data_IF_521529755460
#
_entry.id   IF_521529755460
#
_cell.length_a   1.000
_cell.length_b   1.000
_cell.length_c   1.000
_cell.angle_alpha   90.00
_cell.angle_beta   90.00
_cell.angle_gamma   90.00
#
_symmetry.space_group_name_H-M   'P 1'
#
loop_
_entity.id
_entity.type
_entity.pdbx_description
1 polymer ?
#
# COMPACT_ATOMS: atom_id res chain seq x y z
N UNK A 1 3.38 0.48 30.72
CA UNK A 1 2.03 -0.34 29.88
C UNK A 1 3.12 -1.43 29.40
N UNK A 2 1.93 -2.74 29.45
CA UNK A 2 2.25 -4.05 29.17
C UNK A 2 2.38 -4.32 27.64
N UNK A 3 3.34 -4.54 27.53
CA UNK A 3 3.65 -4.31 25.91
C UNK A 3 3.16 -6.03 25.49
N UNK A 4 2.17 -6.42 24.56
CA UNK A 4 1.48 -7.20 24.28
C UNK A 4 1.52 -7.56 22.45
N UNK A 5 1.05 -9.04 21.53
CA UNK A 5 1.22 -8.94 20.97
C UNK A 5 0.34 -8.41 19.34
N UNK A 6 -0.51 -8.00 20.36
CA UNK A 6 -1.57 -6.74 19.58
C UNK A 6 -1.30 -5.74 19.79
N UNK A 7 -0.06 -4.81 20.65
CA UNK A 7 0.39 -3.38 20.72
C UNK A 7 1.07 -2.84 18.87
N UNK A 8 0.34 -1.72 19.06
CA UNK A 8 0.94 -1.45 17.79
C UNK A 8 1.86 -0.32 18.06
N UNK A 9 2.89 -0.73 16.88
CA UNK A 9 4.02 -0.29 16.99
C UNK A 9 4.38 1.15 16.71
N UNK A 10 3.40 2.29 15.88
CA UNK A 10 3.42 3.32 16.67
C UNK A 10 3.05 3.94 17.65
N UNK A 11 2.57 3.62 18.55
CA UNK A 11 1.64 3.87 19.38
C UNK A 11 2.16 3.82 20.60
N UNK A 12 3.42 2.76 20.64
CA UNK A 12 4.56 2.46 21.38
C UNK A 12 5.86 2.81 21.32
N UNK A 13 5.64 3.45 20.08
CA UNK A 13 6.89 4.50 19.82
C UNK A 13 6.66 5.53 20.19
N UNK A 14 4.95 6.16 19.65
CA UNK A 14 5.12 7.53 20.56
C UNK A 14 5.10 8.08 21.99
N UNK A 15 4.60 6.84 23.03
CA UNK A 15 4.39 6.56 24.26
C UNK A 15 5.65 6.24 24.50
N UNK A 16 6.96 5.25 24.06
CA UNK A 16 7.96 5.31 24.90
C UNK A 16 8.84 5.49 23.68
N UNK A 17 9.54 6.37 23.11
CA UNK A 17 10.64 7.12 22.45
C UNK A 17 12.06 5.93 22.21
N UNK A 18 11.80 5.34 23.31
CA UNK A 18 13.40 5.01 23.51
C UNK A 18 13.05 3.32 22.62
N UNK A 19 12.33 2.85 22.77
CA UNK A 19 11.82 1.18 21.53
C UNK A 19 12.32 1.62 20.30
N UNK A 20 12.10 3.04 19.84
CA UNK A 20 12.86 2.76 18.08
C UNK A 20 14.17 2.23 18.11
N UNK A 21 15.01 2.56 18.61
CA UNK A 21 16.56 1.63 18.86
C UNK A 21 16.28 0.05 18.92
N UNK A 22 15.36 0.04 19.39
CA UNK A 22 15.29 -1.75 19.35
C UNK A 22 14.52 -1.96 17.71
N UNK A 23 13.78 -1.20 17.52
CA UNK A 23 13.01 -1.70 15.81
C UNK A 23 14.22 -1.57 15.04
N UNK A 24 14.53 -0.09 14.96
CA UNK A 24 15.71 0.04 14.21
C UNK A 24 16.89 -1.09 14.11
N UNK A 25 17.28 -2.07 15.20
CA UNK A 25 18.04 -3.32 15.43
C UNK A 25 17.42 -4.11 14.25
N UNK A 26 16.22 -4.32 14.20
CA UNK A 26 15.95 -5.24 13.61
C UNK A 26 15.08 -5.36 12.31
N UNK A 27 15.87 -3.63 11.47
CA UNK A 27 15.63 -3.35 10.49
C UNK A 27 14.41 -2.55 10.35
N UNK A 28 13.52 -2.14 11.03
CA UNK A 28 12.61 -1.60 10.86
C UNK A 28 12.50 -0.02 10.27
N UNK A 29 12.50 -0.15 9.34
CA UNK A 29 11.84 1.15 8.24
C UNK A 29 10.63 1.88 8.38
N UNK A 30 10.56 3.00 9.07
CA UNK A 30 9.38 3.55 9.50
C UNK A 30 9.01 3.83 8.23
N UNK A 31 8.65 3.03 6.87
CA UNK A 31 7.80 3.57 5.97
C UNK A 31 6.94 4.29 6.17
N UNK A 32 6.16 5.29 6.15
CA UNK A 32 5.22 6.01 6.11
C UNK A 32 5.11 7.20 7.14
N UNK A 33 6.02 6.97 8.04
CA UNK A 33 5.88 7.54 9.52
C UNK A 33 4.26 7.70 10.15
N UNK A 34 3.64 9.00 9.98
CA UNK A 34 2.63 9.23 10.57
C UNK A 34 1.14 8.18 9.31
N UNK A 35 1.81 8.01 8.65
CA UNK A 35 0.72 6.89 7.43
C UNK A 35 1.28 5.43 7.31
N UNK A 36 2.85 4.87 8.80
CA UNK A 36 2.56 3.66 8.30
C UNK A 36 1.24 2.80 8.58
N UNK A 37 1.21 1.59 8.31
CA UNK A 37 -0.09 0.60 9.01
C UNK A 37 0.17 0.94 10.20
N UNK A 38 -0.98 0.70 11.01
CA UNK A 38 -1.08 0.17 12.25
C UNK A 38 -0.63 -1.38 12.23
N UNK A 39 0.80 -1.31 12.60
CA UNK A 39 1.38 -2.96 12.78
C UNK A 39 1.47 -3.40 14.06
N UNK A 40 0.65 -4.33 14.18
CA UNK A 40 0.97 -4.87 15.43
C UNK A 40 2.42 -5.79 15.55
N UNK A 41 3.22 -5.65 17.06
CA UNK A 41 4.15 -6.01 17.28
C UNK A 41 4.44 -7.54 16.51
N UNK A 42 3.40 -8.79 16.85
CA UNK A 42 3.45 -9.88 16.51
C UNK A 42 3.84 -9.86 14.90
N UNK A 43 2.98 -8.96 14.50
CA UNK A 43 3.61 -8.71 12.66
C UNK A 43 4.58 -8.80 12.35
N UNK A 44 5.51 -6.94 13.11
CA UNK A 44 6.61 -6.92 12.98
C UNK A 44 7.39 -8.61 12.90
N UNK A 45 7.36 -8.90 14.73
CA UNK A 45 7.95 -10.17 14.51
C UNK A 45 8.18 -11.14 13.61
N UNK A 46 7.00 -11.69 12.98
CA UNK A 46 6.84 -12.09 12.09
C UNK A 46 7.59 -12.18 10.86
N UNK A 47 7.49 -10.92 10.43
CA UNK A 47 7.46 -10.61 8.89
C UNK A 47 9.28 -9.96 8.83
N UNK A 48 9.76 -9.66 10.13
CA UNK A 48 11.87 -9.60 10.53
C UNK A 48 12.24 -10.71 10.58
N UNK A 49 11.07 -12.04 11.02
CA UNK A 49 12.12 -13.02 11.38
C UNK A 49 12.28 -12.55 12.58
N UNK A 50 11.76 -12.18 13.65
CA UNK A 50 12.85 -11.87 14.90
C UNK A 50 11.78 -12.75 16.17
N UNK A 51 12.15 -13.26 16.70
CA UNK A 51 11.38 -13.82 17.96
C UNK A 51 10.82 -13.27 18.83
N UNK A 52 9.33 -13.24 19.04
CA UNK A 52 8.64 -11.94 19.57
C UNK A 52 9.18 -12.46 21.14
N UNK A 53 9.25 -12.61 22.01
CA UNK A 53 9.64 -12.62 23.21
C UNK A 53 11.08 -11.97 23.80
N UNK A 54 11.88 -12.09 23.00
CA UNK A 54 13.36 -12.17 22.64
C UNK A 54 13.21 -10.41 22.00
N UNK A 55 11.97 -10.03 21.53
CA UNK A 55 11.74 -8.61 21.39
C UNK A 55 10.73 -7.86 22.45
N UNK A 56 10.26 -8.36 22.85
CA UNK A 56 9.58 -7.73 24.05
C UNK A 56 10.33 -7.45 25.37
N UNK A 57 11.48 -8.30 25.42
CA UNK A 57 12.45 -8.17 26.87
C UNK A 57 13.36 -6.85 25.96
N UNK A 58 13.53 -6.89 24.97
CA UNK A 58 14.32 -6.26 24.20
C UNK A 58 13.86 -4.38 24.87
N UNK A 59 12.37 -4.60 24.66
CA UNK A 59 12.05 -3.54 24.50
C UNK A 59 11.25 -2.67 25.91
N UNK A 60 10.91 -3.91 26.45
CA UNK A 60 11.05 -3.22 28.09
C UNK A 60 12.39 -2.35 28.79
N UNK A 61 13.18 -3.56 28.26
CA UNK A 61 14.70 -3.10 29.09
C UNK A 61 15.37 -1.85 28.39
N UNK A 62 14.53 -1.19 27.26
CA UNK A 62 14.82 0.34 26.18
C UNK A 62 13.96 0.52 27.07
N UNK A 63 12.74 0.78 27.72
CA UNK A 63 11.92 1.27 28.84
C UNK A 63 12.47 1.85 29.80
N UNK A 64 12.64 0.52 30.08
CA UNK A 64 13.66 0.85 32.12
C UNK A 64 14.68 1.84 31.65
N UNK A 65 15.61 1.51 31.37
CA UNK A 65 16.78 2.22 30.83
C UNK A 65 16.62 3.75 30.23
N UNK A 66 15.41 3.78 29.88
CA UNK A 66 15.42 5.32 29.16
C UNK A 66 16.06 6.08 28.33
N UNK A 67 15.64 7.06 27.62
CA UNK A 67 16.40 7.98 27.48
C UNK A 67 16.06 7.62 25.21
N UNK A 68 15.66 8.52 24.67
CA UNK A 68 15.40 8.18 23.36
C UNK A 68 15.92 9.32 22.51
N UNK A 69 16.15 9.32 21.25
CA UNK A 69 16.32 10.55 20.22
C UNK A 69 14.80 11.00 20.09
N UNK A 70 14.91 12.39 19.97
CA UNK A 70 13.51 12.81 19.68
C UNK A 70 13.43 12.69 17.94
N UNK A 71 12.52 11.78 17.78
CA UNK A 71 11.68 12.14 16.59
C UNK A 71 10.60 13.05 16.60
N UNK A 72 11.05 13.68 15.67
CA UNK A 72 10.15 14.91 15.01
C UNK A 72 9.03 13.84 14.16
N UNK A 73 8.13 13.39 14.14
CA UNK A 73 7.21 12.66 13.35
C UNK A 73 6.12 13.62 12.83
N UNK A 74 6.96 13.96 11.54
CA UNK A 74 5.99 15.18 10.36
C UNK A 74 4.54 14.73 10.32
N UNK A 75 3.90 15.87 11.01
CA UNK A 75 2.27 15.77 10.66
C UNK A 75 2.30 15.80 8.95
N UNK A 76 2.00 14.55 8.64
CA UNK A 76 1.83 14.92 7.01
C UNK A 76 0.27 14.83 6.35
N UNK A 77 -0.13 15.63 5.84
CA UNK A 77 -1.41 15.84 5.45
C UNK A 77 -2.32 14.27 4.17
N UNK A 78 -2.55 13.85 4.55
CA UNK A 78 -3.78 12.59 3.47
C UNK A 78 -3.51 13.03 2.36
N UNK A 79 -3.14 12.41 1.29
CA UNK A 79 -3.48 12.42 0.01
C UNK A 79 -4.16 11.15 -0.35
N UNK A 80 -5.85 11.64 -0.97
CA UNK A 80 -6.97 10.35 -1.53
C UNK A 80 -6.39 10.60 -3.11
N UNK A 81 -5.67 11.08 -3.72
CA UNK A 81 -5.77 11.44 -5.67
C UNK A 81 -5.54 9.67 -6.16
N UNK A 82 -4.88 8.99 -5.02
CA UNK A 82 -4.90 7.68 -5.65
C UNK A 82 -6.15 6.86 -5.90
N UNK A 83 -7.30 6.96 -5.19
CA UNK A 83 -8.15 6.64 -5.08
C UNK A 83 -8.81 6.67 -6.15
N UNK A 84 -8.90 7.48 -7.03
CA UNK A 84 -9.45 7.77 -8.32
C UNK A 84 -8.87 6.68 -9.05
N UNK A 85 -8.00 6.29 -9.50
CA UNK A 85 -6.88 5.69 -10.37
C UNK A 85 -7.08 3.96 -10.03
N UNK A 86 -7.20 3.75 -8.57
CA UNK A 86 -7.45 2.45 -8.22
C UNK A 86 -9.22 2.60 -8.49
N UNK A 87 -9.85 2.69 -8.54
CA UNK A 87 -11.61 2.41 -8.24
C UNK A 87 -11.65 2.56 -10.01
N UNK A 88 -11.45 3.59 -10.63
CA UNK A 88 -11.54 3.08 -11.91
C UNK A 88 -10.81 2.47 -12.89
N UNK A 89 -9.82 2.14 -12.10
CA UNK A 89 -8.85 0.72 -12.59
C UNK A 89 -10.08 -0.60 -12.73
N UNK A 90 -10.39 -0.62 -11.03
CA UNK A 90 -11.34 -1.43 -10.83
C UNK A 90 -12.90 -1.41 -11.60
N UNK A 91 -13.71 -0.57 -12.16
CA UNK A 91 -14.52 -0.48 -12.60
C UNK A 91 -13.99 -0.66 -14.11
N UNK A 92 -12.99 -0.20 -14.67
CA UNK A 92 -12.76 -0.58 -16.35
C UNK A 92 -12.46 -2.11 -16.75
N UNK A 93 -11.46 -2.73 -15.07
CA UNK A 93 -11.43 -4.06 -15.16
C UNK A 93 -12.45 -4.78 -15.26
N UNK A 94 -13.93 -4.70 -14.61
CA UNK A 94 -14.83 -5.38 -14.26
C UNK A 94 -15.56 -5.32 -15.26
N UNK A 95 -16.14 -3.93 -16.29
CA UNK A 95 -16.99 -4.08 -17.64
C UNK A 95 -16.17 -4.21 -18.47
N UNK A 96 -15.72 -3.21 -19.16
CA UNK A 96 -14.83 -3.19 -20.29
C UNK A 96 -13.76 -4.41 -20.58
N UNK A 97 -12.92 -4.16 -19.59
CA UNK A 97 -11.91 -5.86 -19.39
C UNK A 97 -12.31 -6.87 -19.26
N UNK A 98 -12.74 -7.66 -18.42
CA UNK A 98 -13.67 -8.95 -18.00
C UNK A 98 -14.73 -9.47 -18.27
N UNK A 99 -15.93 -8.84 -17.98
CA UNK A 99 -16.98 -8.85 -18.58
C UNK A 99 -17.16 -8.56 -19.85
N UNK A 100 -16.85 -7.73 -20.64
CA UNK A 100 -17.34 -7.87 -22.34
C UNK A 100 -15.97 -8.33 -22.71
N UNK A 101 -15.27 -8.80 -22.31
CA UNK A 101 -13.89 -9.84 -22.73
C UNK A 101 -14.37 -11.58 -22.67
N UNK A 102 -15.33 -11.68 -21.73
CA UNK A 102 -15.92 -12.82 -21.54
C UNK A 102 -17.16 -13.33 -22.44
N UNK A 103 -18.10 -12.03 -22.58
CA UNK A 103 -19.26 -11.89 -23.73
C UNK A 103 -18.16 -12.14 -25.31
N UNK A 104 -17.50 -11.71 -25.82
CA UNK A 104 -17.07 -11.89 -26.89
C UNK A 104 -16.02 -13.22 -26.98
N UNK A 105 -15.28 -13.54 -26.06
CA UNK A 105 -14.61 -14.75 -26.27
C UNK A 105 -15.82 -15.89 -25.96
N UNK A 106 -17.24 -15.76 -25.06
CA UNK A 106 -18.37 -16.93 -25.43
C UNK A 106 -19.06 -16.81 -26.90
N UNK A 107 -18.89 -15.69 -27.82
CA UNK A 107 -19.30 -16.09 -28.97
C UNK A 107 -18.43 -16.10 -30.04
N UNK A 108 -16.97 -16.21 -29.66
CA UNK A 108 -15.97 -16.68 -30.54
C UNK A 108 -15.84 -17.93 -30.64
N UNK A 109 -16.02 -18.79 -29.48
CA UNK A 109 -16.44 -20.33 -28.88
C UNK A 109 -18.01 -20.98 -29.58
N UNK A 110 -18.64 -19.65 -29.64
CA UNK A 110 -19.76 -19.78 -30.25
C UNK A 110 -20.16 -20.70 -31.74
N UNK A 111 -19.08 -19.36 -32.49
CA UNK A 111 -18.40 -19.70 -33.59
C UNK A 111 -17.94 -20.38 -34.32
N UNK A 112 -16.96 -20.58 -33.26
CA UNK A 112 -15.32 -21.28 -33.78
C UNK A 112 -15.02 -20.73 -34.90
N UNK A 113 -14.86 -19.27 -34.67
CA UNK A 113 -14.22 -18.38 -35.22
C UNK A 113 -13.77 -17.19 -34.88
N UNK A 114 -12.51 -16.73 -34.35
CA UNK A 114 -11.99 -15.67 -34.17
C UNK A 114 -12.48 -14.52 -35.14
N UNK A 115 -12.84 -14.96 -36.47
CA UNK A 115 -12.89 -13.11 -37.01
C UNK A 115 -14.03 -13.11 -36.80
N UNK A 116 -15.26 -13.71 -36.18
CA UNK A 116 -16.55 -13.52 -36.20
C UNK A 116 -16.94 -12.19 -35.31
N UNK A 117 -16.09 -11.34 -34.64
CA UNK A 117 -15.86 -10.39 -34.18
C UNK A 117 -14.82 -9.33 -34.43
N UNK A 118 -15.33 -8.10 -34.45
CA UNK A 118 -14.57 -7.07 -35.43
C UNK A 118 -13.35 -6.60 -34.12
N UNK A 119 -12.14 -6.36 -34.92
CA UNK A 119 -11.12 -6.36 -34.15
C UNK A 119 -10.67 -5.38 -33.62
N UNK A 120 -11.51 -4.18 -33.75
CA UNK A 120 -11.62 -3.04 -32.98
C UNK A 120 -12.30 -2.90 -31.52
N UNK A 121 -13.32 -3.87 -31.53
CA UNK A 121 -13.62 -4.64 -30.43
C UNK A 121 -12.63 -5.35 -29.47
N UNK A 122 -12.11 -6.51 -30.12
CA UNK A 122 -11.04 -6.48 -29.31
C UNK A 122 -9.67 -6.31 -29.26
N UNK A 123 -9.61 -4.90 -29.48
CA UNK A 123 -8.63 -3.91 -29.62
C UNK A 123 -9.15 -3.21 -28.32
N UNK A 124 -10.21 -2.68 -28.25
CA UNK A 124 -10.72 -2.00 -27.25
C UNK A 124 -10.43 -2.51 -25.71
N UNK A 125 -11.06 -3.99 -26.17
CA UNK A 125 -10.85 -4.86 -24.33
C UNK A 125 -9.34 -5.13 -24.19
N UNK A 126 -8.51 -5.25 -24.90
CA UNK A 126 -6.96 -5.06 -24.38
C UNK A 126 -6.37 -3.66 -24.21
N UNK A 127 -7.10 -2.47 -24.88
CA UNK A 127 -6.70 -1.37 -24.35
C UNK A 127 -7.49 -1.07 -22.78
N UNK A 128 -8.65 -1.72 -22.42
CA UNK A 128 -9.43 -1.47 -21.07
C UNK A 128 -8.47 -2.53 -19.96
N UNK A 129 -7.98 -3.51 -20.84
CA UNK A 129 -7.10 -4.05 -19.57
C UNK A 129 -5.55 -3.63 -19.32
N UNK A 130 -4.65 -2.83 -20.75
CA UNK A 130 -3.47 -2.61 -20.48
C UNK A 130 -3.53 -1.35 -19.86
N UNK A 131 -4.48 -0.49 -20.52
CA UNK A 131 -4.04 1.21 -19.89
C UNK A 131 -5.16 1.24 -18.90
N UNK A 132 -6.62 0.91 -18.85
CA UNK A 132 -7.15 1.47 -18.31
C UNK A 132 -7.34 0.27 -16.56
N UNK A 133 -7.04 -1.21 -16.77
CA UNK A 133 -6.87 -1.96 -15.68
C UNK A 133 -5.39 -1.52 -15.22
N UNK A 134 -4.46 -2.01 -16.12
CA UNK A 134 -3.14 -2.08 -15.53
C UNK A 134 -2.30 -1.07 -14.95
N UNK A 135 -2.58 -0.17 -16.01
CA UNK A 135 -1.96 1.59 -16.53
C UNK A 135 -2.76 2.16 -15.28
N UNK A 136 -3.86 2.24 -15.16
CA UNK A 136 -4.31 3.09 -13.73
C UNK A 136 -4.12 2.58 -12.55
N UNK A 137 -4.09 0.63 -12.18
CA UNK A 137 -3.74 0.43 -10.98
C UNK A 137 -2.49 0.61 -11.16
N UNK A 138 -1.37 1.01 -11.34
CA UNK A 138 0.03 1.10 -11.28
C UNK A 138 -0.09 2.39 -10.80
N UNK A 139 -0.31 3.55 -11.46
CA UNK A 139 -0.37 4.81 -11.02
C UNK A 139 -1.05 5.07 -9.90
N UNK A 140 -2.24 4.56 -9.20
CA UNK A 140 -2.52 4.53 -7.74
C UNK A 140 -1.95 3.90 -6.63
N UNK A 141 -1.46 2.93 -7.18
CA UNK A 141 -0.20 2.44 -5.98
C UNK A 141 0.68 2.96 -6.09
N UNK A 142 1.72 3.51 -7.28
CA UNK A 142 2.63 4.52 -6.81
C UNK A 142 2.12 5.92 -6.00
N UNK A 143 1.19 6.44 -6.35
CA UNK A 143 0.90 7.67 -5.60
C UNK A 143 0.33 7.30 -4.22
N UNK A 144 0.08 6.04 -3.81
CA UNK A 144 -0.24 5.97 -2.52
C UNK A 144 0.89 5.45 -1.64
N UNK A 145 2.33 4.75 -2.39
CA UNK A 145 3.17 4.12 -1.63
C UNK A 145 4.37 4.96 -1.44
N UNK A 146 4.70 5.37 -2.73
CA UNK A 146 5.89 6.51 -2.47
C UNK A 146 5.91 7.31 -1.69
N UNK A 147 4.82 8.39 -1.51
CA UNK A 147 4.83 9.56 -0.52
C UNK A 147 5.02 8.57 0.93
N UNK A 148 4.37 7.32 1.07
CA UNK A 148 4.70 6.94 2.26
C UNK A 148 5.64 6.30 2.45
N UNK A 149 6.25 5.32 1.55
CA UNK A 149 8.08 5.12 2.01
C UNK A 149 8.82 6.14 2.00
N UNK A 150 8.58 7.07 1.51
CA UNK A 150 9.62 8.15 1.22
C UNK A 150 9.48 9.16 2.79
N UNK A 151 8.41 9.25 3.58
CA UNK A 151 7.73 10.20 4.35
C UNK A 151 7.97 11.47 4.34
N UNK A 152 6.88 11.97 2.91
CA UNK A 152 6.90 13.04 2.39
C UNK A 152 5.60 13.11 1.56
N UNK A 153 4.78 14.69 1.57
CA UNK A 153 3.61 14.91 0.92
C UNK A 153 3.81 14.44 -0.70
N UNK A 154 3.20 14.45 -1.17
CA UNK A 154 3.09 14.21 -2.50
C UNK A 154 2.95 16.24 -2.97
N UNK A 155 4.30 16.51 -3.92
CA UNK A 155 4.39 17.34 -4.20
C UNK A 155 3.59 18.22 -5.52
N UNK A 156 2.95 18.86 -5.66
CA UNK A 156 1.99 19.41 -6.47
C UNK A 156 0.71 18.20 -6.80
N UNK A 157 0.35 17.85 -5.58
CA UNK A 157 -0.90 17.27 -5.90
C UNK A 157 -2.02 17.52 -7.00
N UNK A 158 -2.55 19.09 -6.97
CA UNK A 158 -3.54 18.75 -8.23
C UNK A 158 -2.84 18.57 -10.01
N UNK A 159 -1.58 18.17 -10.08
CA UNK A 159 -1.05 18.00 -11.35
C UNK A 159 -1.65 16.33 -11.26
N UNK A 160 -1.75 15.58 -10.27
CA UNK A 160 -2.01 14.09 -9.93
C UNK A 160 -3.61 14.03 -10.26
N UNK A 161 -3.83 15.11 -10.25
CA UNK A 161 -5.93 15.58 -10.48
C UNK A 161 -5.95 16.00 -12.52
N UNK A 162 -5.31 16.77 -12.53
CA UNK A 162 -5.43 17.37 -14.00
C UNK A 162 -4.88 15.85 -15.16
N UNK A 163 -3.76 15.23 -14.76
CA UNK A 163 -3.08 14.04 -15.62
C UNK A 163 -4.14 12.69 -15.25
N UNK A 164 -5.48 13.17 -14.51
CA UNK A 164 -6.31 11.62 -14.23
C UNK A 164 -7.39 11.79 -15.28
#
# INVERSE_FOLDING_TARGET
MEINRNTIIKDLIESHRETLAVFKKYNLVIAGGVRGPNEPIAFFAKAHEVDYDTLVKELNEAIEKGGGEHIEIPMLEEDKSYEKFVKTAIILTLTVGVTFGAIMLSYIAIKLNFNSIYYALIQAHGHAQIYGWVGLCIMGFALYIVPRVKNTELKHRGLANVCY
#
